data_IF_565939323376
#
_entry.id   IF_565939323376
#
_cell.length_a   1.000
_cell.length_b   1.000
_cell.length_c   1.000
_cell.angle_alpha   90.00
_cell.angle_beta   90.00
_cell.angle_gamma   90.00
#
_symmetry.space_group_name_H-M   'P 1'
#
loop_
_entity.id
_entity.type
_entity.pdbx_description
1 polymer ?
#
# COMPACT_ATOMS: atom_id res chain seq x y z
N UNK A 1 -11.83 -9.35 13.62
CA UNK A 1 -10.44 -8.71 14.17
C UNK A 1 -9.73 -9.58 13.16
N UNK A 2 -9.04 -8.40 12.47
CA UNK A 2 -7.35 -8.77 12.27
C UNK A 2 -6.58 -9.55 12.87
N UNK A 3 -5.51 -10.33 13.28
CA UNK A 3 -4.89 -10.81 14.08
C UNK A 3 -3.56 -9.45 14.43
N UNK A 4 -3.58 -8.90 16.07
CA UNK A 4 -3.43 -7.96 16.43
C UNK A 4 -2.16 -7.77 15.77
N UNK A 5 -1.69 -6.46 15.32
CA UNK A 5 -0.78 -5.67 14.50
C UNK A 5 0.57 -6.05 16.03
N UNK A 6 1.69 -6.37 15.13
CA UNK A 6 2.71 -6.77 16.41
C UNK A 6 3.27 -5.52 16.62
N UNK A 7 3.79 -5.17 17.60
CA UNK A 7 3.90 -3.56 18.55
C UNK A 7 5.33 -3.05 18.43
N UNK A 8 5.89 -4.58 18.37
CA UNK A 8 7.77 -4.93 17.82
C UNK A 8 8.01 -5.71 16.57
N UNK A 9 7.99 -5.56 15.37
CA UNK A 9 8.73 -5.55 14.25
C UNK A 9 10.21 -6.21 13.95
N UNK A 10 10.99 -5.73 15.12
CA UNK A 10 12.35 -5.67 14.52
C UNK A 10 12.76 -6.90 16.10
N UNK A 11 11.94 -7.47 17.01
CA UNK A 11 12.43 -8.44 17.56
C UNK A 11 10.69 -9.48 18.07
N UNK A 12 11.10 -10.60 18.37
CA UNK A 12 12.33 -11.18 18.34
C UNK A 12 12.55 -11.47 17.11
N UNK A 13 11.85 -11.46 15.80
CA UNK A 13 11.78 -11.92 14.41
C UNK A 13 12.10 -10.32 13.97
N UNK A 14 13.19 -10.02 13.13
CA UNK A 14 13.61 -8.81 12.18
C UNK A 14 12.37 -8.90 10.84
N UNK A 15 11.26 -8.08 10.94
CA UNK A 15 10.41 -8.21 9.82
C UNK A 15 10.82 -6.73 9.27
N UNK A 16 11.55 -6.33 9.73
CA UNK A 16 11.99 -5.02 9.14
C UNK A 16 12.98 -5.15 7.73
N UNK A 17 13.88 -5.90 7.98
CA UNK A 17 14.53 -6.61 7.00
C UNK A 17 13.74 -7.71 6.19
N UNK A 18 12.59 -7.94 5.81
CA UNK A 18 12.17 -8.82 5.60
C UNK A 18 11.05 -8.17 4.04
N UNK A 19 9.87 -9.18 3.39
CA UNK A 19 9.39 -8.86 1.95
C UNK A 19 8.10 -8.41 2.75
N UNK A 20 7.57 -7.68 2.29
CA UNK A 20 6.27 -7.17 2.06
C UNK A 20 5.17 -7.65 1.02
N UNK A 21 5.09 -8.43 1.06
CA UNK A 21 3.63 -9.88 0.34
C UNK A 21 2.67 -9.21 -0.16
N UNK A 22 1.87 -8.04 -0.74
CA UNK A 22 0.47 -8.30 -0.98
C UNK A 22 0.02 -8.62 -2.51
N UNK A 23 -1.71 -9.16 -2.11
CA UNK A 23 -2.64 -9.23 -3.07
C UNK A 23 -3.61 -8.60 -3.09
N UNK A 24 -4.25 -7.90 -4.47
CA UNK A 24 -5.02 -7.21 -4.62
C UNK A 24 -6.03 -8.15 -5.25
N UNK A 25 -7.39 -8.31 -4.77
CA UNK A 25 -8.07 -9.11 -5.97
C UNK A 25 -9.33 -7.96 -5.81
N UNK A 26 -9.37 -8.25 -7.28
CA UNK A 26 -10.62 -6.78 -7.87
C UNK A 26 -11.74 -7.69 -8.68
N UNK A 27 -12.83 -7.41 -7.79
CA UNK A 27 -14.20 -7.57 -8.17
C UNK A 27 -14.95 -6.91 -9.62
N UNK A 28 -15.13 -5.54 -9.13
CA UNK A 28 -15.76 -4.20 -10.24
C UNK A 28 -14.77 -2.97 -9.86
N UNK A 29 -15.05 -2.26 -11.60
CA UNK A 29 -14.45 -1.29 -11.43
C UNK A 29 -15.73 -0.36 -12.13
N UNK A 30 -15.92 0.55 -12.32
CA UNK A 30 -17.36 2.01 -12.68
C UNK A 30 -16.76 1.85 -14.11
N UNK A 31 -15.17 1.69 -14.54
CA UNK A 31 -14.68 2.28 -15.52
C UNK A 31 -13.21 1.77 -16.03
N UNK A 32 -13.12 1.74 -17.51
CA UNK A 32 -11.40 1.61 -17.86
C UNK A 32 -10.56 2.27 -17.60
N UNK A 33 -10.57 3.71 -16.78
CA UNK A 33 -9.94 4.70 -16.90
C UNK A 33 -8.33 3.96 -16.11
N UNK A 34 -7.30 4.18 -16.24
CA UNK A 34 -6.04 3.91 -15.59
C UNK A 34 -6.07 4.09 -13.94
N UNK A 35 -5.85 3.18 -13.27
CA UNK A 35 -5.90 2.95 -12.01
C UNK A 35 -4.01 2.26 -11.65
N UNK A 36 -3.82 3.42 -10.37
CA UNK A 36 -2.12 2.54 -10.42
C UNK A 36 -2.17 3.03 -8.42
N UNK A 37 -1.98 1.41 -8.11
CA UNK A 37 -1.98 0.98 -6.57
C UNK A 37 -0.22 1.47 -6.13
N UNK A 38 -0.46 2.04 -4.69
CA UNK A 38 0.45 2.22 -4.26
C UNK A 38 0.49 1.81 -2.76
N UNK A 39 1.25 0.97 -1.69
CA UNK A 39 0.95 0.66 -0.67
C UNK A 39 2.18 1.18 -0.01
N UNK A 40 1.82 1.66 1.46
CA UNK A 40 2.21 2.48 2.43
C UNK A 40 2.21 1.61 4.03
N UNK A 41 2.95 1.86 4.33
CA UNK A 41 3.15 1.48 5.98
C UNK A 41 3.32 2.30 6.87
N UNK A 42 2.62 2.66 8.06
CA UNK A 42 2.90 3.67 9.02
C UNK A 42 3.64 2.82 10.04
N UNK A 43 4.34 3.41 10.24
CA UNK A 43 5.08 2.89 11.77
C UNK A 43 4.15 3.19 12.96
N UNK A 44 4.26 2.72 13.98
CA UNK A 44 3.96 2.65 15.38
C UNK A 44 4.66 4.26 15.59
N UNK A 45 4.19 5.14 17.16
CA UNK A 45 4.79 5.73 17.53
C UNK A 45 3.92 7.22 17.20
N UNK A 46 3.48 7.88 18.80
CA UNK A 46 2.48 8.98 18.63
C UNK A 46 2.84 10.51 17.75
N UNK A 47 4.21 10.40 16.92
CA UNK A 47 4.17 10.74 15.40
C UNK A 47 4.40 10.50 14.46
N UNK A 48 3.06 10.24 13.26
CA UNK A 48 3.07 9.48 12.44
C UNK A 48 4.16 9.88 11.30
N UNK A 49 5.29 9.68 11.72
CA UNK A 49 5.90 10.09 10.39
C UNK A 49 5.74 9.51 8.70
N UNK A 50 6.02 10.21 8.17
CA UNK A 50 5.40 10.27 6.73
C UNK A 50 5.63 8.89 5.94
N UNK A 51 4.44 8.06 5.61
CA UNK A 51 3.80 6.69 5.11
C UNK A 51 5.02 5.96 4.17
N UNK A 52 5.83 5.47 4.59
CA UNK A 52 6.67 4.41 3.75
C UNK A 52 6.00 3.69 2.61
N UNK A 53 6.21 4.63 1.46
CA UNK A 53 5.90 3.33 0.63
C UNK A 53 6.24 2.83 -0.62
N UNK A 54 5.27 2.25 -1.23
CA UNK A 54 6.09 1.79 -2.51
C UNK A 54 6.28 2.69 -3.27
N UNK A 55 7.16 2.60 -4.48
CA UNK A 55 7.52 3.49 -5.58
C UNK A 55 5.37 3.78 -6.13
N UNK A 56 5.69 5.11 -5.97
CA UNK A 56 4.31 5.35 -6.50
C UNK A 56 4.35 5.46 -8.10
N UNK A 57 3.38 4.24 -8.87
CA UNK A 57 3.04 4.34 -10.01
C UNK A 57 3.31 2.69 -10.59
N UNK A 58 3.75 1.68 -10.02
CA UNK A 58 4.16 0.92 -10.77
C UNK A 58 3.54 -0.27 -10.81
N UNK A 59 2.16 -0.25 -10.02
CA UNK A 59 0.95 -1.61 -10.08
C UNK A 59 -0.29 -1.23 -10.31
N UNK A 60 -0.26 -1.10 -11.76
CA UNK A 60 -1.34 -1.12 -12.52
C UNK A 60 -3.00 -2.18 -11.73
N UNK A 61 -3.41 -1.30 -11.21
CA UNK A 61 -5.07 -2.42 -10.55
C UNK A 61 -5.70 -2.96 -12.16
N UNK A 62 -6.06 -4.33 -12.46
CA UNK A 62 -6.64 -5.11 -13.24
C UNK A 62 -8.16 -4.41 -13.36
N UNK A 63 -8.47 -4.52 -14.50
CA UNK A 63 -10.21 -4.31 -14.23
C UNK A 63 -11.23 -5.55 -13.71
N UNK A 64 -10.59 -6.49 -13.63
CA UNK A 64 -10.66 -7.71 -13.11
C UNK A 64 -9.59 -8.61 -12.75
N UNK A 65 -10.05 -9.73 -11.61
CA UNK A 65 -8.42 -10.70 -11.24
C UNK A 65 -7.97 -9.95 -10.19
N UNK A 66 -7.06 -10.60 -10.15
CA UNK A 66 -5.62 -10.74 -8.94
C UNK A 66 -4.29 -10.08 -9.57
N UNK A 67 -3.89 -9.01 -8.50
CA UNK A 67 -2.79 -9.02 -9.21
C UNK A 67 -1.81 -9.13 -7.27
N UNK A 68 -0.39 -9.75 -7.40
CA UNK A 68 0.32 -9.60 -6.54
C UNK A 68 1.55 -8.85 -6.82
N UNK A 69 1.98 -8.56 -5.95
CA UNK A 69 3.46 -7.91 -5.32
C UNK A 69 3.98 -8.56 -4.66
N UNK A 70 5.64 -8.67 -4.13
CA UNK A 70 6.54 -8.29 -3.26
C UNK A 70 7.47 -7.33 -3.15
N UNK A 71 7.59 -7.36 -2.38
CA UNK A 71 8.62 -5.69 -2.14
C UNK A 71 9.27 -6.21 -0.68
N UNK A 72 10.94 -5.93 -1.17
CA UNK A 72 11.59 -5.72 0.31
C UNK A 72 10.99 -4.66 0.69
N UNK A 73 11.08 -4.51 2.12
CA UNK A 73 10.70 -3.35 3.46
C UNK A 73 11.89 -2.79 3.39
N UNK A 74 12.84 -2.67 3.46
CA UNK A 74 14.18 -1.65 3.06
C UNK A 74 13.78 -0.63 1.46
N UNK A 75 12.95 -0.98 0.57
CA UNK A 75 12.70 -0.51 -0.97
C UNK A 75 11.76 0.36 -0.57
N UNK A 76 10.65 0.52 0.98
CA UNK A 76 9.98 1.28 0.79
C UNK A 76 10.48 2.62 0.92
N UNK A 77 9.99 3.97 0.33
CA UNK A 77 10.69 5.16 0.41
C UNK A 77 11.37 5.13 2.22
N UNK A 78 11.80 5.48 2.55
CA UNK A 78 12.65 5.36 3.59
C UNK A 78 12.53 4.49 4.89
N UNK A 79 12.16 3.02 4.11
CA UNK A 79 12.27 1.95 5.17
C UNK A 79 13.04 1.41 5.70
N UNK A 80 15.07 2.05 5.38
CA UNK A 80 16.02 1.77 5.71
C UNK A 80 16.26 2.54 6.87
N UNK A 81 15.49 3.30 6.97
CA UNK A 81 15.25 4.47 8.36
C UNK A 81 14.05 4.48 9.45
N UNK A 82 13.41 3.31 9.21
CA UNK A 82 12.56 2.84 9.97
C UNK A 82 12.86 2.55 11.50
N UNK A 83 12.39 2.79 12.59
CA UNK A 83 12.06 2.30 13.98
C UNK A 83 11.29 1.05 13.64
N UNK A 84 11.47 -0.18 13.50
CA UNK A 84 10.26 -0.98 13.46
C UNK A 84 10.42 -1.48 14.64
N UNK A 85 10.57 -0.77 15.87
CA UNK A 85 10.39 -1.56 17.10
C UNK A 85 9.02 -1.03 17.55
N UNK A 86 8.37 -0.01 16.91
CA UNK A 86 7.04 0.90 17.14
C UNK A 86 6.30 0.33 16.64
N UNK A 87 6.39 -1.00 15.61
CA UNK A 87 5.51 -1.78 14.98
C UNK A 87 4.88 -1.09 13.79
N UNK A 88 3.32 -1.81 13.49
CA UNK A 88 3.14 -1.19 12.25
C UNK A 88 2.26 -0.54 12.48
N UNK A 89 1.10 0.32 12.54
CA UNK A 89 -0.14 0.70 12.98
C UNK A 89 -0.88 1.00 11.98
N UNK A 90 -0.52 1.28 10.38
CA UNK A 90 -1.70 1.01 9.55
C UNK A 90 -1.47 0.69 8.06
N UNK A 91 -1.65 -0.38 7.12
CA UNK A 91 -1.50 -0.14 5.55
C UNK A 91 -2.03 0.75 5.22
N UNK A 92 -1.93 1.54 4.49
CA UNK A 92 -2.01 2.81 3.52
C UNK A 92 -2.52 2.27 2.19
N UNK A 93 -3.62 1.95 1.55
CA UNK A 93 -3.24 1.75 -0.16
C UNK A 93 -4.01 2.92 -0.80
N UNK A 94 -3.03 3.55 -1.22
CA UNK A 94 -3.29 5.14 -2.34
C UNK A 94 -3.76 4.17 -3.70
N UNK A 95 -4.68 4.64 -3.97
CA UNK A 95 -4.98 5.14 -5.78
C UNK A 95 -4.76 6.15 -6.23
N UNK A 96 -4.29 5.73 -7.33
CA UNK A 96 -3.77 6.71 -8.06
C UNK A 96 -4.04 6.57 -9.73
N UNK A 97 -4.42 8.60 -10.34
CA UNK A 97 -4.44 7.77 -11.40
C UNK A 97 -3.33 8.09 -12.46
N UNK A 98 -3.60 7.66 -14.03
CA UNK A 98 -2.13 7.58 -15.16
C UNK A 98 -1.06 8.65 -14.82
N UNK A 99 -1.31 9.71 -14.18
CA UNK A 99 0.09 10.81 -13.92
C UNK A 99 0.40 10.49 -12.49
N UNK A 100 0.07 10.01 -12.14
CA UNK A 100 0.46 9.41 -10.02
C UNK A 100 -0.04 10.36 -9.47
N UNK A 101 -1.54 11.12 -9.72
CA UNK A 101 -2.26 11.87 -8.97
C UNK A 101 -3.08 10.87 -8.04
N UNK A 102 -2.78 11.34 -6.23
CA UNK A 102 -4.15 10.63 -5.81
C UNK A 102 -5.36 10.53 -6.31
N UNK A 103 -5.99 9.63 -6.04
CA UNK A 103 -7.43 9.43 -6.36
C UNK A 103 -8.20 10.16 -5.33
N UNK A 104 -8.23 11.22 -4.96
CA UNK A 104 -9.10 12.09 -3.77
C UNK A 104 -9.12 13.12 -4.10
N UNK A 105 -10.34 14.09 -3.96
CA UNK A 105 -10.40 15.07 -4.19
C UNK A 105 -10.12 16.38 -3.26
N UNK A 106 -9.71 16.00 -1.51
CA UNK A 106 -9.08 16.58 -1.21
C UNK A 106 -7.72 17.24 -1.43
N UNK A 107 -7.07 16.20 -2.07
CA UNK A 107 -5.08 16.27 -2.62
C UNK A 107 -4.99 16.50 -3.93
N UNK A 108 -5.78 16.34 -4.73
CA UNK A 108 -5.79 16.46 -6.41
C UNK A 108 -6.64 17.64 -7.04
N UNK A 109 -6.05 18.27 -7.72
CA UNK A 109 -6.37 19.35 -8.66
C UNK A 109 -6.42 19.25 -9.87
N UNK A 110 -7.14 19.80 -10.62
CA UNK A 110 -7.19 19.83 -12.10
C UNK A 110 -6.03 21.46 -12.57
N UNK A 111 -5.31 21.56 -13.26
CA UNK A 111 -4.77 23.37 -13.20
C UNK A 111 -5.13 24.02 -13.39
N UNK A 112 -6.54 24.15 -13.11
CA UNK A 112 -7.20 25.23 -13.06
C UNK A 112 -7.74 25.61 -11.59
N UNK A 113 -7.20 24.30 -10.69
CA UNK A 113 -7.60 24.38 -9.50
C UNK A 113 -8.94 23.38 -8.97
N UNK A 114 -9.58 22.88 -9.97
CA UNK A 114 -11.01 22.64 -9.58
C UNK A 114 -10.43 21.11 -9.11
N UNK A 115 -11.12 20.55 -8.09
CA UNK A 115 -10.90 19.04 -7.54
C UNK A 115 -10.92 18.32 -8.76
N UNK A 116 -10.59 17.25 -9.20
CA UNK A 116 -10.64 16.03 -9.85
C UNK A 116 -12.20 15.42 -9.79
N UNK A 117 -12.15 14.78 -11.32
CA UNK A 117 -13.76 13.78 -11.12
C UNK A 117 -13.27 12.57 -10.87
N UNK A 118 -14.25 12.28 -9.79
CA UNK A 118 -13.72 10.46 -9.06
C UNK A 118 -14.86 9.99 -9.72
N UNK A 119 -15.73 10.32 -10.30
CA UNK A 119 -16.96 9.12 -10.67
C UNK A 119 -16.56 8.12 -11.83
N UNK A 120 -15.27 8.26 -12.76
CA UNK A 120 -14.68 7.37 -13.12
C UNK A 120 -13.78 6.11 -12.61
N UNK A 121 -13.68 6.40 -11.29
CA UNK A 121 -12.59 5.68 -10.87
C UNK A 121 -13.52 4.91 -9.27
N UNK A 122 -14.55 5.55 -9.07
CA UNK A 122 -15.62 4.71 -7.86
C UNK A 122 -16.72 4.51 -8.23
N UNK A 123 -17.68 3.73 -7.33
CA UNK A 123 -17.10 2.90 -6.52
C UNK A 123 -16.02 1.77 -7.37
N UNK A 124 -15.25 1.25 -6.55
CA UNK A 124 -14.39 -0.06 -6.98
C UNK A 124 -14.66 -0.95 -5.78
N UNK A 125 -14.87 -2.50 -5.84
CA UNK A 125 -14.86 -3.08 -5.24
C UNK A 125 -13.64 -4.16 -5.40
N UNK A 126 -12.78 -4.05 -4.20
CA UNK A 126 -11.68 -4.74 -4.38
C UNK A 126 -11.33 -5.67 -2.71
N UNK A 127 -10.63 -6.11 -2.68
CA UNK A 127 -9.93 -7.01 -1.39
C UNK A 127 -8.16 -7.16 -1.28
N UNK A 128 -7.95 -6.56 -0.41
CA UNK A 128 -6.39 -6.07 -0.37
C UNK A 128 -6.21 -7.37 0.90
N UNK A 129 -5.07 -7.87 0.76
CA UNK A 129 -4.54 -8.97 1.55
C UNK A 129 -2.91 -8.88 1.89
N UNK A 130 -2.10 -8.14 2.87
CA UNK A 130 -0.55 -8.17 3.22
C UNK A 130 -0.44 -9.31 4.01
N UNK A 131 1.09 -9.48 3.72
CA UNK A 131 1.68 -10.71 4.83
C UNK A 131 2.93 -10.54 4.84
N UNK A 132 3.61 -10.19 6.27
CA UNK A 132 5.26 -9.89 6.54
C UNK A 132 5.74 -10.63 6.40
N UNK A 133 6.92 -11.08 5.48
CA UNK A 133 7.53 -12.49 5.86
C UNK A 133 9.08 -12.22 6.16
N UNK A 134 9.80 -12.84 7.23
CA UNK A 134 11.09 -12.17 7.78
C UNK A 134 11.74 -12.79 6.47
N UNK A 135 13.46 -12.15 7.21
CA UNK A 135 14.45 -13.00 6.20
C UNK A 135 14.76 -14.23 6.02
N UNK A 136 15.00 -14.95 5.31
CA UNK A 136 15.07 -16.40 5.61
C UNK A 136 13.72 -17.49 5.66
N UNK A 137 12.80 -17.04 6.14
CA UNK A 137 10.98 -17.57 5.58
C UNK A 137 10.99 -17.32 3.77
N UNK A 138 10.22 -18.65 3.98
CA UNK A 138 9.03 -19.09 2.94
C UNK A 138 7.93 -18.31 2.61
N UNK A 139 6.98 -17.54 1.55
CA UNK A 139 5.50 -17.19 1.39
C UNK A 139 5.44 -18.58 0.99
N UNK A 140 4.52 -19.03 0.94
CA UNK A 140 3.53 -20.09 0.81
C UNK A 140 2.10 -20.17 0.44
N UNK A 141 2.04 -18.79 -0.26
CA UNK A 141 1.04 -18.31 -1.12
C UNK A 141 -0.23 -17.71 -0.44
N UNK A 142 -1.43 -18.03 -1.13
CA UNK A 142 -2.34 -16.75 -0.36
C UNK A 142 -3.94 -18.25 -0.58
#
# INVERSE_FOLDING_TARGET
MPAAARSDLAAPVDYGSGTLHVRVQVGTRPSAEPVLLQFCLVAGGVDAGSPMCTAGGALPLPASGAVNLAVPVAELAEGANVDWRQGVSQLLVVLRDARGRPLDDRYTRTEEGTPIDLAPYYPIDMRVQAVLVPPGASFSGW
#
